data_IF_676160349316
#
_entry.id   IF_676160349316
#
_cell.length_a   1.000
_cell.length_b   1.000
_cell.length_c   1.000
_cell.angle_alpha   90.00
_cell.angle_beta   90.00
_cell.angle_gamma   90.00
#
_symmetry.space_group_name_H-M   'P 1'
#
loop_
_entity.id
_entity.type
_entity.pdbx_description
1 polymer ?
#
# COMPACT_ATOMS: atom_id res chain seq x y z
N UNK A 1 -76.15 4.35 -28.88
CA UNK A 1 -74.51 4.03 -29.05
C UNK A 1 -73.55 4.37 -28.17
N UNK A 2 -72.86 2.58 -27.84
CA UNK A 2 -71.99 2.18 -26.95
C UNK A 2 -70.71 2.57 -27.62
N UNK A 3 -70.19 3.74 -26.77
CA UNK A 3 -68.91 3.96 -26.54
C UNK A 3 -67.97 3.04 -25.54
N UNK A 4 -66.97 2.34 -26.37
CA UNK A 4 -65.86 1.09 -25.47
C UNK A 4 -64.35 1.85 -25.46
N UNK A 5 -64.77 2.03 -24.34
CA UNK A 5 -62.96 2.56 -23.60
C UNK A 5 -61.88 1.70 -23.92
N UNK A 6 -60.66 1.39 -24.64
CA UNK A 6 -59.58 0.87 -24.34
C UNK A 6 -58.65 1.27 -23.47
N UNK A 7 -58.37 0.65 -22.74
CA UNK A 7 -57.09 0.58 -21.08
C UNK A 7 -56.11 0.22 -22.00
N UNK A 8 -55.17 1.35 -21.95
CA UNK A 8 -53.57 0.85 -21.91
C UNK A 8 -53.02 1.15 -21.22
N UNK A 9 -52.58 -0.53 -21.18
CA UNK A 9 -51.94 -1.05 -19.77
C UNK A 9 -50.77 -1.17 -19.94
N UNK A 10 -49.53 -0.15 -19.50
CA UNK A 10 -48.57 0.15 -18.99
C UNK A 10 -47.75 -0.87 -18.89
N UNK A 11 -47.07 -1.63 -18.88
CA UNK A 11 -45.83 -3.12 -18.78
C UNK A 11 -44.73 -2.38 -18.51
N UNK A 12 -44.19 -1.70 -16.92
CA UNK A 12 -42.90 -1.53 -16.89
C UNK A 12 -42.05 -2.62 -16.74
N UNK A 13 -41.24 -2.63 -17.91
CA UNK A 13 -39.67 -3.77 -17.91
C UNK A 13 -38.84 -3.18 -16.66
N UNK A 14 -39.17 -3.45 -15.74
CA UNK A 14 -37.47 -3.61 -14.28
C UNK A 14 -36.91 -4.31 -15.21
N UNK A 15 -35.83 -3.85 -15.83
CA UNK A 15 -34.23 -4.50 -16.36
C UNK A 15 -33.51 -4.54 -14.90
N UNK A 16 -33.92 -5.89 -14.59
CA UNK A 16 -32.69 -6.51 -13.42
C UNK A 16 -31.18 -6.30 -13.95
N UNK A 17 -30.72 -5.25 -13.81
CA UNK A 17 -29.17 -5.49 -14.03
C UNK A 17 -28.47 -6.20 -12.64
N UNK A 18 -27.49 -7.83 -13.48
CA UNK A 18 -27.36 -8.36 -12.28
C UNK A 18 -25.68 -7.94 -12.55
N UNK A 19 -25.19 -7.49 -11.54
CA UNK A 19 -24.15 -7.14 -11.01
C UNK A 19 -23.22 -8.39 -11.29
N UNK A 20 -22.52 -9.05 -11.83
CA UNK A 20 -21.68 -10.15 -11.31
C UNK A 20 -20.43 -9.79 -10.94
N UNK A 21 -19.33 -10.42 -10.54
CA UNK A 21 -18.81 -10.39 -9.63
C UNK A 21 -17.65 -9.82 -10.87
N UNK A 22 -17.25 -8.78 -10.56
CA UNK A 22 -15.92 -8.34 -11.60
C UNK A 22 -14.47 -9.16 -11.22
N UNK A 23 -14.31 -10.23 -12.18
CA UNK A 23 -13.24 -11.06 -12.28
C UNK A 23 -12.17 -10.35 -12.37
N UNK A 24 -11.10 -10.19 -11.71
CA UNK A 24 -9.97 -9.63 -11.73
C UNK A 24 -9.34 -10.41 -12.30
N UNK A 25 -8.64 -9.68 -13.49
CA UNK A 25 -7.80 -10.07 -14.83
C UNK A 25 -6.69 -10.45 -13.79
N UNK A 26 -6.53 -12.11 -13.97
CA UNK A 26 -5.26 -12.56 -13.09
C UNK A 26 -3.94 -12.31 -14.07
N UNK A 27 -3.68 -12.26 -15.59
CA UNK A 27 -2.99 -12.07 -16.27
C UNK A 27 -2.09 -10.21 -16.26
N UNK A 28 -2.68 -9.47 -14.88
CA UNK A 28 -2.00 -8.52 -14.68
C UNK A 28 -0.97 -8.44 -14.29
N UNK A 29 -0.12 -7.68 -14.73
CA UNK A 29 1.95 -7.68 -14.17
C UNK A 29 1.65 -6.94 -12.84
N UNK A 30 2.05 -8.40 -11.73
CA UNK A 30 2.15 -7.50 -10.35
C UNK A 30 2.86 -5.74 -10.48
N UNK A 31 2.45 -5.26 -9.45
CA UNK A 31 3.00 -4.02 -9.59
C UNK A 31 4.64 -3.84 -8.73
N UNK A 32 4.31 -5.03 -7.96
CA UNK A 32 5.35 -5.04 -7.25
C UNK A 32 6.11 -6.49 -7.64
N UNK A 33 6.99 -6.82 -8.19
CA UNK A 33 7.33 -8.25 -8.76
C UNK A 33 7.88 -8.82 -7.75
N UNK A 34 7.85 -10.09 -7.85
CA UNK A 34 8.50 -11.30 -6.52
C UNK A 34 6.76 -11.32 -5.15
N UNK A 35 6.25 -10.44 -5.43
CA UNK A 35 5.00 -10.47 -4.35
C UNK A 35 3.58 -10.84 -4.78
N UNK A 36 2.86 -11.88 -4.19
CA UNK A 36 1.94 -12.24 -4.76
C UNK A 36 0.57 -11.01 -4.47
N UNK A 37 -0.58 -10.52 -4.88
CA UNK A 37 -1.49 -10.17 -4.93
C UNK A 37 -2.56 -11.77 -3.97
N UNK A 38 -3.15 -11.38 -3.30
CA UNK A 38 -4.56 -11.63 -2.28
C UNK A 38 -5.02 -13.01 -3.53
N UNK A 39 -5.48 -13.82 -2.82
CA UNK A 39 -6.64 -14.72 -3.64
C UNK A 39 -7.87 -14.49 -3.90
N UNK A 40 -8.52 -14.73 -4.63
CA UNK A 40 -9.66 -14.68 -4.58
C UNK A 40 -10.49 -15.42 -3.66
N UNK A 41 -11.57 -15.20 -3.19
CA UNK A 41 -13.02 -15.67 -2.11
C UNK A 41 -13.96 -15.45 -2.62
N UNK A 42 -14.63 -16.65 -3.10
CA UNK A 42 -15.93 -16.50 -3.73
C UNK A 42 -16.91 -16.03 -2.25
N UNK A 43 -17.51 -15.20 -2.79
CA UNK A 43 -18.65 -14.28 -2.01
C UNK A 43 -17.71 -13.07 -0.79
N UNK A 44 -17.16 -12.42 -1.21
CA UNK A 44 -16.22 -11.29 -0.90
C UNK A 44 -16.85 -10.19 -0.97
N UNK A 45 -17.18 -9.29 0.38
CA UNK A 45 -18.18 -8.56 0.20
C UNK A 45 -17.41 -7.15 0.05
N UNK A 46 -16.65 -7.27 0.52
CA UNK A 46 -15.62 -5.91 0.39
C UNK A 46 -14.38 -6.38 -0.07
N UNK A 47 -14.31 -5.46 -1.62
CA UNK A 47 -13.55 -5.25 -2.97
C UNK A 47 -13.02 -4.13 -2.71
N UNK A 48 -11.36 -3.69 -3.56
CA UNK A 48 -10.87 -2.70 -3.74
C UNK A 48 -11.50 -2.23 -5.05
N UNK A 49 -12.13 -0.67 -4.87
CA UNK A 49 -13.03 0.00 -5.30
C UNK A 49 -12.28 0.46 -6.31
N UNK A 50 -12.09 0.55 -8.10
CA UNK A 50 -11.00 1.43 -8.87
C UNK A 50 -11.50 2.77 -8.74
N UNK A 51 -12.57 3.43 -8.36
CA UNK A 51 -12.91 4.78 -7.92
C UNK A 51 -12.37 5.35 -7.03
N UNK A 52 -12.02 4.44 -5.84
CA UNK A 52 -11.80 5.08 -4.14
C UNK A 52 -10.01 5.85 -4.45
N UNK A 53 -10.03 6.70 -4.16
CA UNK A 53 -9.22 7.20 -3.33
C UNK A 53 -8.20 6.13 -2.07
N UNK A 54 -7.44 5.03 -2.26
CA UNK A 54 -6.80 4.57 -1.69
C UNK A 54 -5.74 5.56 -0.54
N UNK A 55 -6.05 6.80 0.60
CA UNK A 55 -5.00 7.26 1.15
C UNK A 55 -4.87 6.27 2.58
N UNK A 56 -3.44 5.33 2.32
CA UNK A 56 -3.35 4.93 3.29
C UNK A 56 -1.86 5.08 4.08
N UNK A 57 -1.53 5.10 4.93
CA UNK A 57 -0.02 5.05 5.89
C UNK A 57 0.16 4.01 6.79
N UNK A 58 1.05 3.49 6.48
CA UNK A 58 1.55 2.09 7.14
C UNK A 58 2.74 2.88 8.22
N UNK A 59 2.36 2.73 9.72
CA UNK A 59 3.48 3.56 10.40
C UNK A 59 3.61 2.46 11.86
N UNK A 60 3.21 1.51 11.73
CA UNK A 60 3.76 0.15 12.71
C UNK A 60 3.54 -1.32 11.96
N UNK A 61 4.70 -2.14 12.62
CA UNK A 61 4.82 -3.04 11.88
C UNK A 61 5.97 -4.02 12.94
N UNK A 62 5.86 -5.35 12.66
CA UNK A 62 6.46 -6.08 12.98
C UNK A 62 7.75 -6.00 12.93
N UNK A 63 8.69 -6.66 13.99
CA UNK A 63 10.32 -6.75 13.87
C UNK A 63 10.64 -7.48 13.29
N UNK A 64 11.94 -7.63 12.17
CA UNK A 64 11.82 -8.94 11.90
C UNK A 64 12.85 -9.78 12.48
N UNK A 65 13.09 -10.95 12.93
CA UNK A 65 13.64 -11.58 13.69
C UNK A 65 15.38 -11.12 13.72
N UNK A 66 15.61 -11.44 12.42
CA UNK A 66 17.14 -11.40 12.35
C UNK A 66 17.83 -10.04 11.44
N UNK A 67 18.88 -9.34 11.83
CA UNK A 67 19.27 -8.33 10.50
C UNK A 67 18.73 -9.04 9.60
N UNK A 68 19.22 -10.45 8.75
CA UNK A 68 19.46 -11.40 7.68
C UNK A 68 17.79 -11.29 7.09
N UNK A 69 16.69 -11.15 7.60
CA UNK A 69 15.65 -10.95 7.17
C UNK A 69 14.25 -10.04 6.65
N UNK A 70 14.05 -9.75 5.58
CA UNK A 70 13.64 -8.60 5.26
C UNK A 70 12.41 -8.31 6.20
N UNK A 71 11.90 -6.98 6.58
CA UNK A 71 11.55 -6.52 7.09
C UNK A 71 9.69 -7.05 7.39
N UNK A 72 9.03 -7.84 7.60
CA UNK A 72 7.63 -8.52 7.19
C UNK A 72 6.55 -7.49 7.18
N UNK A 73 6.57 -6.46 7.32
CA UNK A 73 6.30 -5.15 6.83
C UNK A 73 5.88 -4.89 5.59
N UNK A 74 7.08 -5.16 4.87
CA UNK A 74 7.43 -4.52 3.49
C UNK A 74 6.54 -6.05 2.75
N UNK A 75 6.84 -7.08 2.54
CA UNK A 75 5.81 -7.86 2.05
C UNK A 75 4.42 -7.75 1.97
N UNK A 76 4.03 -7.67 3.01
CA UNK A 76 2.66 -7.18 3.25
C UNK A 76 1.98 -6.05 2.84
N UNK A 77 2.73 -5.04 2.70
CA UNK A 77 2.64 -3.97 1.70
C UNK A 77 2.29 -4.01 0.14
N UNK A 78 3.52 -4.73 0.15
CA UNK A 78 4.05 -5.36 -1.63
C UNK A 78 2.16 -6.37 -1.92
N UNK A 79 2.25 -7.05 -0.98
CA UNK A 79 0.80 -7.81 -1.07
C UNK A 79 -0.57 -6.83 -1.87
N UNK A 80 -0.45 -5.94 -0.74
CA UNK A 80 -1.59 -4.90 -0.53
C UNK A 80 -1.25 -3.92 -2.02
N UNK A 81 -0.53 -3.59 -2.18
CA UNK A 81 -0.20 -2.94 -4.22
C UNK A 81 -0.86 -3.45 -4.95
N UNK A 82 -0.07 -4.79 -4.95
CA UNK A 82 -1.01 -5.57 -5.87
C UNK A 82 -1.85 -6.18 -5.81
N UNK A 83 -2.77 -6.23 -4.60
CA UNK A 83 -4.21 -6.39 -4.87
C UNK A 83 -5.11 -5.05 -5.12
N UNK A 84 -4.56 -3.83 -4.79
CA UNK A 84 -5.34 -2.94 -5.21
C UNK A 84 -5.02 -2.98 -6.69
N UNK A 85 -3.65 -3.28 -7.72
CA UNK A 85 -3.56 -3.67 -8.93
C UNK A 85 -4.38 -4.14 -9.65
N UNK A 86 -4.41 -5.56 -9.03
CA UNK A 86 -5.09 -6.76 -9.84
C UNK A 86 -6.67 -6.41 -9.77
N UNK A 87 -7.32 -5.61 -8.70
CA UNK A 87 -8.35 -4.76 -8.88
C UNK A 87 -8.82 -3.60 -9.73
N UNK A 88 -7.79 -3.16 -10.70
CA UNK A 88 -8.04 -2.32 -11.29
C UNK A 88 -7.50 -0.84 -10.66
N UNK A 89 -7.10 -0.69 -9.58
CA UNK A 89 -7.18 0.70 -8.84
C UNK A 89 -5.91 1.22 -9.36
N UNK A 90 -5.89 2.50 -10.35
CA UNK A 90 -5.21 3.24 -10.87
C UNK A 90 -4.31 3.85 -10.33
N UNK A 91 -3.09 4.15 -10.56
CA UNK A 91 -1.80 5.06 -9.93
C UNK A 91 -2.19 6.02 -9.37
N UNK A 92 -2.90 6.68 -9.81
CA UNK A 92 -3.60 8.06 -9.00
C UNK A 92 -4.31 7.74 -8.20
N UNK A 93 -4.85 6.77 -7.71
CA UNK A 93 -6.01 6.30 -7.18
C UNK A 93 -4.94 5.29 -5.74
N UNK A 94 -3.93 5.84 -5.93
CA UNK A 94 -3.36 4.76 -4.48
C UNK A 94 -2.29 5.49 -4.16
N UNK A 95 -2.60 6.02 -3.46
CA UNK A 95 -1.55 7.11 -2.30
C UNK A 95 -1.24 6.52 -0.96
N UNK A 96 -0.44 5.57 -1.11
CA UNK A 96 0.43 4.65 -0.38
C UNK A 96 2.06 5.20 0.32
N UNK A 97 1.58 5.93 1.61
CA UNK A 97 2.82 6.15 2.59
C UNK A 97 3.59 4.81 3.41
N UNK A 98 4.53 4.87 3.46
CA UNK A 98 4.94 3.81 4.35
C UNK A 98 6.04 4.81 5.50
N UNK A 99 6.00 5.55 6.56
CA UNK A 99 6.75 5.69 7.87
C UNK A 99 7.47 4.83 8.49
N UNK A 100 8.52 5.14 8.60
CA UNK A 100 9.39 4.50 9.32
C UNK A 100 10.18 5.65 10.82
N UNK A 101 9.95 4.95 11.96
CA UNK A 101 10.20 5.86 12.93
C UNK A 101 10.74 4.87 14.03
N UNK A 102 11.41 5.34 15.01
CA UNK A 102 11.60 5.30 16.35
C UNK A 102 10.74 3.72 17.04
N UNK A 103 9.24 4.00 16.88
CA UNK A 103 8.85 2.82 17.31
C UNK A 103 8.80 1.45 16.66
N UNK A 104 8.54 2.01 15.33
CA UNK A 104 8.67 0.77 14.16
C UNK A 104 10.31 -0.14 14.60
N UNK A 105 10.17 -1.25 14.86
CA UNK A 105 11.52 -1.92 14.60
C UNK A 105 12.08 -1.95 13.58
N UNK A 106 13.23 -2.35 13.70
CA UNK A 106 14.23 -1.99 12.15
C UNK A 106 14.15 -0.85 11.41
N UNK A 107 13.89 0.68 12.07
CA UNK A 107 14.44 1.72 11.37
C UNK A 107 15.87 1.69 10.55
N UNK A 108 16.80 0.71 10.74
CA UNK A 108 17.58 0.60 10.28
C UNK A 108 17.69 -0.08 8.60
N UNK A 109 16.87 -0.63 8.24
CA UNK A 109 16.35 -1.09 7.25
C UNK A 109 16.08 0.02 6.26
N UNK A 110 16.19 0.74 6.67
CA UNK A 110 16.15 2.24 5.54
C UNK A 110 17.75 2.70 5.38
N UNK A 111 18.97 1.93 5.90
CA UNK A 111 20.04 2.06 5.04
C UNK A 111 20.83 1.84 3.82
N UNK A 112 21.44 2.40 3.53
CA UNK A 112 22.03 1.86 2.10
C UNK A 112 22.68 0.43 2.09
N UNK A 113 22.89 0.00 1.42
CA UNK A 113 23.66 -1.37 1.46
C UNK A 113 25.01 -1.38 2.39
N UNK A 114 25.61 -0.51 1.75
CA UNK A 114 27.10 -0.03 2.49
C UNK A 114 26.88 0.57 3.65
N UNK A 115 26.24 1.00 4.39
CA UNK A 115 26.38 1.52 6.12
C UNK A 115 25.37 0.25 6.99
N UNK A 116 25.02 -1.01 5.82
CA UNK A 116 23.94 -1.87 6.73
C UNK A 116 24.87 -3.00 6.55
N UNK A 117 25.94 -3.31 5.79
CA UNK A 117 26.85 -4.11 5.92
C UNK A 117 27.71 -3.68 7.28
N UNK A 118 28.64 -2.20 7.08
CA UNK A 118 28.98 -2.38 7.82
C UNK A 118 28.59 -2.20 9.36
N UNK A 119 27.64 -2.10 9.69
CA UNK A 119 26.88 -1.67 11.20
C UNK A 119 26.57 -3.84 11.36
N UNK A 120 26.36 -4.46 10.15
CA UNK A 120 25.62 -6.08 10.55
C UNK A 120 26.72 -7.24 9.99
N UNK A 121 27.45 -6.30 9.13
CA UNK A 121 27.79 -7.63 8.40
C UNK A 121 27.41 -8.37 7.42
N UNK A 122 26.78 -8.00 6.66
CA UNK A 122 26.07 -8.52 5.61
C UNK A 122 25.11 -7.78 4.93
N UNK A 123 24.79 -7.52 3.74
CA UNK A 123 23.86 -7.32 3.14
C UNK A 123 22.28 -6.77 3.42
N UNK A 124 22.38 -5.74 3.20
CA UNK A 124 20.64 -5.02 3.55
C UNK A 124 20.04 -5.77 2.56
N UNK A 125 18.56 -7.01 3.34
CA UNK A 125 17.92 -7.61 2.84
C UNK A 125 16.57 -6.67 2.48
N UNK A 126 16.62 -5.90 2.65
CA UNK A 126 15.46 -5.02 2.42
C UNK A 126 15.49 -3.91 0.97
N UNK A 127 16.77 -3.81 0.17
CA UNK A 127 16.84 -2.84 -0.40
C UNK A 127 15.80 -3.25 -1.56
N UNK A 128 16.44 -4.38 -2.34
CA UNK A 128 15.15 -4.67 -3.28
C UNK A 128 13.87 -4.48 -3.23
N UNK A 129 13.39 -4.96 -2.47
CA UNK A 129 12.08 -4.53 -2.12
C UNK A 129 11.70 -3.06 -1.88
N UNK A 130 12.43 -2.20 -1.46
CA UNK A 130 12.21 -0.66 -0.96
C UNK A 130 11.66 -0.12 -2.24
N UNK A 131 13.02 -0.85 -3.00
CA UNK A 131 13.50 -0.16 -4.34
C UNK A 131 12.28 -0.57 -5.17
N UNK A 132 11.36 -1.37 -5.62
CA UNK A 132 10.25 -2.53 -5.96
C UNK A 132 9.12 -1.83 -5.16
N UNK A 133 8.97 -1.12 -4.26
CA UNK A 133 7.72 -0.45 -3.52
C UNK A 133 7.92 1.21 -4.32
N UNK A 134 8.93 1.47 -4.49
CA UNK A 134 9.11 3.04 -4.82
C UNK A 134 8.97 2.74 -6.07
N UNK A 135 8.94 1.89 -6.76
CA UNK A 135 8.57 2.00 -8.80
C UNK A 135 7.25 1.72 -8.79
N UNK A 136 6.19 0.61 -7.80
CA UNK A 136 5.17 0.91 -7.55
C UNK A 136 4.85 2.21 -6.89
N UNK A 137 5.38 3.16 -6.92
CA UNK A 137 4.15 4.68 -6.45
C UNK A 137 4.46 4.65 -4.86
N UNK A 138 4.47 4.15 -4.06
CA UNK A 138 5.01 4.24 -2.83
C UNK A 138 5.61 5.10 -2.40
N UNK A 139 5.36 5.84 -1.48
CA UNK A 139 6.21 7.14 -1.01
C UNK A 139 6.78 6.65 0.50
N UNK A 140 8.02 6.63 0.11
CA UNK A 140 8.96 5.29 1.49
C UNK A 140 9.48 7.02 2.22
N UNK A 141 9.03 6.66 3.58
CA UNK A 141 9.51 7.66 4.77
C UNK A 141 10.06 7.46 5.75
N UNK A 142 11.18 7.99 6.01
CA UNK A 142 12.22 7.97 7.39
C UNK A 142 11.57 9.26 8.25
N UNK A 143 11.81 8.71 9.66
CA UNK A 143 11.76 9.93 10.72
C UNK A 143 13.21 10.42 10.92
N UNK A 144 13.63 11.78 10.89
CA UNK A 144 14.55 12.11 11.20
C UNK A 144 15.38 11.89 12.80
N UNK A 145 13.99 12.30 13.40
CA UNK A 145 14.64 12.28 14.59
C UNK A 145 14.64 11.06 15.29
N UNK A 146 13.98 9.88 14.59
CA UNK A 146 14.36 8.15 14.72
C UNK A 146 15.98 7.85 14.47
N UNK A 147 16.36 9.04 13.23
CA UNK A 147 17.55 8.46 12.51
C UNK A 147 18.97 9.13 13.79
N UNK A 148 18.53 10.00 14.31
CA UNK A 148 19.64 10.51 14.94
C UNK A 148 19.49 9.84 16.30
N UNK A 149 18.51 9.47 16.74
CA UNK A 149 18.37 8.43 17.84
C UNK A 149 19.00 7.69 17.76
N UNK A 150 19.14 6.93 16.83
CA UNK A 150 19.87 5.41 15.98
C UNK A 150 20.90 5.75 15.82
N UNK A 151 21.60 6.77 15.44
CA UNK A 151 23.37 7.41 15.09
C UNK A 151 23.37 6.70 13.47
N UNK A 152 21.97 7.35 12.71
CA UNK A 152 22.30 6.77 11.25
C UNK A 152 22.67 8.24 10.36
N UNK A 153 23.41 8.38 9.52
CA UNK A 153 23.55 10.04 8.61
C UNK A 153 22.89 10.12 7.80
N UNK A 154 22.49 11.13 7.54
CA UNK A 154 21.50 11.18 6.64
C UNK A 154 22.07 10.88 4.86
N UNK A 155 23.23 10.65 4.84
CA UNK A 155 24.11 9.97 4.08
C UNK A 155 23.84 8.51 3.62
N UNK A 156 23.32 7.83 4.61
CA UNK A 156 23.94 6.89 4.98
C UNK A 156 22.37 5.96 4.67
N UNK A 157 21.50 6.94 4.29
CA UNK A 157 19.96 6.40 4.19
C UNK A 157 19.74 6.23 2.35
N UNK A 158 19.34 5.25 2.20
CA UNK A 158 18.89 4.47 1.17
C UNK A 158 18.12 5.74 0.24
N UNK A 159 18.06 6.19 -1.31
CA UNK A 159 18.29 7.68 -1.88
C UNK A 159 16.46 7.16 -2.26
N UNK A 160 15.86 5.99 -2.29
CA UNK A 160 14.52 5.86 -2.51
C UNK A 160 13.33 5.86 -1.13
N UNK A 161 14.18 6.35 0.02
CA UNK A 161 13.99 6.97 1.39
C UNK A 161 14.08 8.41 1.25
N UNK A 162 12.58 8.85 1.67
CA UNK A 162 12.28 10.63 2.01
C UNK A 162 12.80 10.59 3.46
N UNK A 163 13.81 11.85 3.78
CA UNK A 163 13.80 12.29 5.41
C UNK A 163 12.72 12.80 5.85
N UNK A 164 11.89 12.88 6.72
CA UNK A 164 10.88 13.54 7.27
C UNK A 164 11.82 14.18 8.37
N UNK A 165 11.50 15.27 9.06
CA UNK A 165 11.80 15.88 10.18
C UNK A 165 11.42 14.59 11.61
N UNK A 166 10.24 14.52 11.56
CA UNK A 166 10.00 14.00 12.78
C UNK A 166 8.09 13.06 12.52
N UNK A 167 8.33 11.86 12.28
CA UNK A 167 7.46 10.98 12.06
C UNK A 167 5.89 11.80 12.90
N UNK A 168 5.78 12.22 14.00
CA UNK A 168 4.49 12.85 15.01
C UNK A 168 4.04 13.95 13.62
N UNK A 169 4.37 14.78 13.07
CA UNK A 169 4.37 15.85 12.63
C UNK A 169 3.60 15.38 11.27
N UNK A 170 4.46 14.12 10.61
CA UNK A 170 4.34 13.42 9.20
C UNK A 170 2.87 12.84 9.11
N UNK A 171 2.78 11.74 10.60
CA UNK A 171 1.57 11.24 10.32
C UNK A 171 0.31 12.51 10.93
N UNK A 172 0.58 13.14 11.78
CA UNK A 172 -0.53 13.84 11.90
C UNK A 172 -0.89 14.80 10.28
N UNK A 173 -0.22 15.47 9.17
CA UNK A 173 0.08 16.32 8.48
C UNK A 173 -0.95 15.08 7.41
N UNK A 174 0.12 13.85 6.99
CA UNK A 174 -1.26 12.78 6.44
C UNK A 174 -2.56 12.39 6.60
N UNK A 175 -2.95 12.76 8.25
CA UNK A 175 -4.28 12.22 8.66
C UNK A 175 -5.24 13.48 8.50
N UNK A 176 -4.77 14.87 8.70
CA UNK A 176 -5.52 15.54 8.39
C UNK A 176 -5.70 16.12 6.89
N UNK A 177 -4.80 15.47 5.62
CA UNK A 177 -5.17 15.31 4.08
C UNK A 177 -6.06 13.83 4.12
N UNK A 178 -6.92 13.46 4.94
CA UNK A 178 -7.76 12.56 4.85
C UNK A 178 -6.70 10.82 4.53
N UNK A 179 -5.36 10.45 5.19
CA UNK A 179 -4.83 9.65 4.96
C UNK A 179 -5.45 8.88 6.51
N UNK A 180 -5.47 7.05 5.98
CA UNK A 180 -6.24 6.25 7.13
C UNK A 180 -4.80 5.29 7.16
N UNK A 181 -4.26 5.61 8.99
CA UNK A 181 -3.29 4.91 9.04
C UNK A 181 -3.88 3.31 9.38
N UNK A 182 -2.82 2.53 9.15
CA UNK A 182 -3.00 0.95 9.23
C UNK A 182 -1.90 0.07 9.87
N UNK A 183 -2.42 -0.36 10.83
CA UNK A 183 -0.69 -1.26 11.41
C UNK A 183 -0.98 -0.55 13.24
#
# INVERSE_FOLDING_TARGET
MRTAAIGLTTVLIFASGSFGPANADSNKALLVPGYEATKDLAGARELPDPKTDYKVVFADGQDAKNPGDVNPMLPTIATYVNTLGKYGVPAEHRHIVIMFHQRTPDIDIVMTNEAYKERYNRDNPNIAIIHALKQAGVDIRVCGQGLIGRKIDSKQVNPDVQIDLWAMTTLVNLQLKGFVRVG
#
